data_IF_354095713204
#
_entry.id   IF_354095713204
#
_cell.length_a   1.000
_cell.length_b   1.000
_cell.length_c   1.000
_cell.angle_alpha   90.00
_cell.angle_beta   90.00
_cell.angle_gamma   90.00
#
_symmetry.space_group_name_H-M   'P 1'
#
loop_
_entity.id
_entity.type
_entity.pdbx_description
1 polymer ?
#
# COMPACT_ATOMS: atom_id res chain seq x y z
N UNK A 1 -18.08 -13.65 -2.12
CA UNK A 1 -17.84 -13.07 -0.65
C UNK A 1 -18.01 -13.41 0.78
N UNK A 2 -17.63 -13.15 1.70
CA UNK A 2 -17.66 -13.29 2.71
C UNK A 2 -19.24 -12.47 3.79
N UNK A 3 -20.05 -13.36 3.96
CA UNK A 3 -21.41 -12.45 4.66
C UNK A 3 -21.12 -12.03 6.28
N UNK A 4 -20.23 -12.38 7.02
CA UNK A 4 -19.84 -11.61 7.98
C UNK A 4 -19.79 -10.45 8.04
N UNK A 5 -20.11 -9.51 9.03
CA UNK A 5 -20.18 -8.06 8.76
C UNK A 5 -18.86 -7.54 9.61
N UNK A 6 -18.01 -6.17 9.27
CA UNK A 6 -17.12 -5.72 9.69
C UNK A 6 -17.09 -5.26 11.23
N UNK A 7 -15.88 -5.05 11.48
CA UNK A 7 -15.47 -4.54 13.27
C UNK A 7 -15.64 -3.05 13.09
N UNK A 8 -15.39 -2.61 12.13
CA UNK A 8 -15.20 -1.00 12.34
C UNK A 8 -13.76 -0.67 12.86
N UNK A 9 -13.88 0.27 13.57
CA UNK A 9 -12.72 1.35 14.15
C UNK A 9 -11.84 1.75 13.37
N UNK A 10 -11.15 2.27 14.02
CA UNK A 10 -9.74 3.17 13.22
C UNK A 10 -8.24 2.39 13.73
N UNK A 11 -7.61 2.86 12.83
CA UNK A 11 -6.08 2.45 12.90
C UNK A 11 -5.12 3.42 12.90
N UNK A 12 -4.46 3.48 13.37
CA UNK A 12 -2.93 3.95 13.80
C UNK A 12 -3.74 5.29 14.45
N UNK A 13 -4.37 5.39 15.22
CA UNK A 13 -4.81 6.56 16.48
C UNK A 13 -3.43 7.13 17.42
N UNK A 14 -2.71 5.87 17.89
CA UNK A 14 -1.28 6.27 18.20
C UNK A 14 -0.52 5.62 17.53
N UNK A 15 0.49 5.89 17.58
CA UNK A 15 2.04 5.06 17.12
C UNK A 15 2.11 3.56 16.94
N UNK A 16 2.33 3.66 18.73
CA UNK A 16 2.45 2.00 19.09
C UNK A 16 0.78 1.11 18.44
N UNK A 17 0.09 1.77 17.93
CA UNK A 17 -1.39 1.18 17.88
C UNK A 17 -0.85 0.13 16.11
N UNK A 18 0.64 0.13 15.76
CA UNK A 18 0.69 -0.29 14.20
C UNK A 18 2.05 -0.70 14.50
N UNK A 19 2.30 -2.01 14.82
CA UNK A 19 3.87 -2.66 14.33
C UNK A 19 4.23 -3.80 13.50
N UNK A 20 4.94 -3.37 12.93
CA UNK A 20 5.57 -4.38 12.35
C UNK A 20 7.22 -4.93 12.27
N UNK A 21 7.21 -6.11 12.29
CA UNK A 21 8.78 -6.71 12.19
C UNK A 21 9.17 -7.67 10.94
N UNK A 22 9.75 -7.36 10.70
CA UNK A 22 10.50 -8.11 9.75
C UNK A 22 10.95 -9.32 10.00
N UNK A 23 9.96 -10.14 9.21
CA UNK A 23 10.49 -11.40 9.13
C UNK A 23 11.62 -11.86 8.13
N UNK A 24 12.89 -11.85 8.75
CA UNK A 24 14.11 -12.31 6.99
C UNK A 24 14.92 -12.37 8.11
N UNK A 25 15.55 -13.89 7.56
CA UNK A 25 16.95 -14.54 8.08
C UNK A 25 17.91 -13.58 8.24
N UNK A 26 18.61 -13.63 9.34
CA UNK A 26 19.85 -13.02 9.80
C UNK A 26 20.98 -13.47 8.76
N UNK A 27 21.94 -13.07 7.77
CA UNK A 27 22.97 -13.20 7.61
C UNK A 27 23.45 -14.05 8.18
N UNK A 28 23.85 -14.80 7.81
CA UNK A 28 25.59 -16.13 8.52
C UNK A 28 26.20 -14.93 9.26
N UNK A 29 27.02 -15.40 10.84
CA UNK A 29 27.72 -13.88 11.52
C UNK A 29 28.87 -15.01 11.44
N UNK A 30 29.83 -14.54 11.18
CA UNK A 30 31.25 -14.15 11.44
C UNK A 30 32.29 -13.45 12.27
N UNK A 31 32.71 -13.29 13.15
CA UNK A 31 33.93 -12.33 13.93
C UNK A 31 34.81 -11.55 12.92
N UNK A 32 34.76 -12.19 11.79
CA UNK A 32 35.68 -11.32 11.17
C UNK A 32 35.24 -11.26 9.98
N UNK A 33 33.73 -11.33 10.28
CA UNK A 33 32.68 -10.34 8.94
C UNK A 33 33.06 -9.28 8.90
N UNK A 34 32.75 -8.27 7.09
CA UNK A 34 33.44 -6.88 7.28
C UNK A 34 32.20 -5.78 8.13
N UNK A 35 31.28 -6.29 7.95
CA UNK A 35 30.06 -5.82 8.06
C UNK A 35 29.25 -6.45 9.56
N UNK A 36 28.44 -4.61 10.36
CA UNK A 36 27.98 -5.35 11.34
C UNK A 36 26.45 -5.79 10.87
N UNK A 37 26.14 -6.43 11.99
CA UNK A 37 24.40 -6.70 11.50
C UNK A 37 23.77 -6.58 13.00
N UNK A 38 22.80 -5.31 12.53
CA UNK A 38 21.99 -5.28 13.70
C UNK A 38 20.36 -5.23 13.43
N UNK A 39 19.39 -5.54 14.50
CA UNK A 39 18.27 -5.57 14.64
C UNK A 39 17.88 -3.93 15.11
N UNK A 40 17.43 -3.73 14.52
CA UNK A 40 16.62 -2.03 14.55
C UNK A 40 15.75 -2.00 14.71
N UNK A 41 15.30 -1.08 16.02
CA UNK A 41 13.34 -1.00 15.97
C UNK A 41 13.54 0.39 15.93
N UNK A 42 12.39 0.91 15.67
CA UNK A 42 12.29 2.78 15.32
C UNK A 42 10.78 3.05 15.64
N UNK A 43 10.52 3.98 15.87
CA UNK A 43 9.31 4.55 16.34
C UNK A 43 9.46 5.96 15.80
N UNK A 44 7.90 6.01 14.84
CA UNK A 44 7.47 6.73 14.08
C UNK A 44 8.50 7.45 13.26
N UNK A 45 9.77 6.65 12.86
CA UNK A 45 10.64 7.02 11.82
C UNK A 45 10.56 6.60 10.44
N UNK A 46 10.89 7.45 9.72
CA UNK A 46 10.47 7.73 7.82
C UNK A 46 12.03 6.69 7.66
N UNK A 47 12.32 5.82 7.20
CA UNK A 47 13.75 4.61 6.70
C UNK A 47 14.34 5.33 6.52
N UNK A 48 14.23 6.29 5.25
CA UNK A 48 15.61 7.19 4.68
C UNK A 48 15.76 8.09 5.51
N UNK A 49 14.94 8.64 5.93
CA UNK A 49 15.26 9.84 7.41
C UNK A 49 16.30 9.05 8.19
N UNK A 50 16.25 8.09 8.95
CA UNK A 50 16.93 7.08 10.03
C UNK A 50 18.22 6.48 9.44
N UNK A 51 18.08 5.96 7.95
CA UNK A 51 19.50 5.41 7.65
C UNK A 51 20.47 6.48 7.34
N UNK A 52 19.67 8.22 6.89
CA UNK A 52 20.63 9.02 6.41
C UNK A 52 21.70 9.47 8.43
N UNK A 53 20.67 9.53 9.57
CA UNK A 53 21.01 9.46 10.92
C UNK A 53 21.77 9.02 11.43
N UNK A 54 21.71 7.77 11.27
CA UNK A 54 22.75 6.64 11.29
C UNK A 54 23.67 6.54 10.65
N UNK A 55 23.99 6.75 9.43
CA UNK A 55 25.08 6.65 8.54
C UNK A 55 25.91 8.47 8.86
N UNK A 56 25.52 9.22 9.15
CA UNK A 56 26.33 10.22 9.89
C UNK A 56 27.00 9.90 11.31
N UNK A 57 25.98 9.33 12.27
CA UNK A 57 26.42 8.65 13.54
C UNK A 57 27.84 7.74 13.47
N UNK A 58 27.61 6.99 12.90
CA UNK A 58 28.66 5.94 12.05
C UNK A 58 29.96 6.61 11.27
N UNK A 59 29.48 7.73 10.84
CA UNK A 59 30.73 8.37 9.75
C UNK A 59 30.98 7.81 8.78
N UNK A 60 30.07 7.38 8.26
CA UNK A 60 29.46 6.44 6.44
C UNK A 60 29.02 7.30 5.53
N UNK A 61 28.98 6.73 4.26
CA UNK A 61 27.95 7.02 3.77
C UNK A 61 26.22 6.45 3.57
N UNK A 62 25.10 6.90 3.39
CA UNK A 62 24.16 6.11 3.98
C UNK A 62 24.41 4.58 2.65
N UNK A 63 25.07 4.34 1.56
CA UNK A 63 24.96 3.71 0.52
C UNK A 63 25.88 2.33 1.09
N UNK A 64 26.22 2.74 2.45
CA UNK A 64 26.68 2.15 3.09
C UNK A 64 25.86 0.86 4.30
N UNK A 65 24.86 1.27 4.32
CA UNK A 65 23.62 0.54 5.27
C UNK A 65 22.76 -0.03 4.20
N UNK A 66 22.48 -1.00 4.00
CA UNK A 66 21.73 -2.06 3.69
C UNK A 66 21.23 -2.56 4.44
N UNK A 67 19.77 -2.50 3.70
CA UNK A 67 18.35 -2.66 4.32
C UNK A 67 17.57 -3.69 3.50
N UNK A 68 16.86 -4.25 3.79
CA UNK A 68 15.84 -5.90 3.11
C UNK A 68 14.13 -4.59 2.46
N UNK A 69 13.85 -3.44 2.75
CA UNK A 69 12.64 -2.78 2.58
C UNK A 69 12.80 -1.41 3.10
N UNK A 70 11.84 -0.30 2.69
CA UNK A 70 11.36 0.36 3.12
C UNK A 70 10.21 -0.03 4.86
N UNK A 71 10.15 0.73 5.65
CA UNK A 71 9.09 0.87 6.63
C UNK A 71 7.62 1.84 6.57
N UNK A 72 6.79 1.89 7.22
CA UNK A 72 5.41 2.36 7.53
C UNK A 72 7.04 3.71 8.64
N UNK A 73 6.32 4.98 8.37
CA UNK A 73 6.80 5.99 9.09
C UNK A 73 5.64 5.88 10.42
N UNK A 74 4.49 5.95 10.46
CA UNK A 74 3.53 5.56 11.59
C UNK A 74 3.30 4.57 12.35
N UNK A 75 4.62 4.07 13.02
CA UNK A 75 4.48 2.75 13.49
C UNK A 75 5.81 2.78 14.16
N UNK A 76 5.81 1.57 14.82
CA UNK A 76 7.00 0.96 15.49
C UNK A 76 7.34 -0.14 14.63
N UNK A 77 8.68 0.07 13.84
CA UNK A 77 9.25 -0.98 12.95
C UNK A 77 10.58 -1.38 13.34
N UNK A 78 11.28 -2.96 13.37
CA UNK A 78 11.37 -3.72 13.89
C UNK A 78 12.14 -4.23 12.29
N UNK A 79 13.52 -3.78 12.03
CA UNK A 79 14.14 -4.95 10.77
C UNK A 79 15.85 -5.16 11.09
N UNK A 80 16.09 -5.85 10.36
CA UNK A 80 17.67 -6.34 9.90
C UNK A 80 18.00 -5.04 8.87
N UNK A 81 19.42 -4.61 9.59
CA UNK A 81 20.10 -3.77 8.75
C UNK A 81 21.73 -4.23 9.27
N UNK A 82 22.51 -4.57 7.55
CA UNK A 82 23.69 -4.46 7.24
C UNK A 82 24.08 -3.44 7.64
N UNK A 83 25.74 -3.24 8.27
CA UNK A 83 26.23 -1.92 8.38
C UNK A 83 27.82 -1.85 8.23
N UNK A 84 28.23 -1.37 6.78
CA UNK A 84 29.67 -1.25 6.85
C UNK A 84 30.32 -0.25 7.54
N UNK A 85 30.49 -0.77 8.72
CA UNK A 85 30.54 0.08 10.06
C UNK A 85 31.81 -0.87 11.15
N UNK A 86 32.39 -0.47 12.28
CA UNK A 86 33.10 -1.23 13.07
C UNK A 86 31.72 -1.23 13.79
N UNK A 87 31.89 -2.44 14.79
CA UNK A 87 31.03 -3.01 15.37
C UNK A 87 30.68 -2.18 16.90
N UNK A 88 31.89 -1.77 17.27
CA UNK A 88 31.93 -0.80 18.81
C UNK A 88 31.50 0.71 18.41
N UNK A 89 31.37 1.15 16.56
CA UNK A 89 31.06 2.15 16.45
C UNK A 89 29.71 2.02 16.15
N UNK A 90 28.79 0.92 15.29
CA UNK A 90 27.32 0.60 15.69
C UNK A 90 26.72 0.70 17.20
N UNK A 91 27.85 0.22 18.11
CA UNK A 91 27.27 -0.32 19.15
C UNK A 91 27.11 1.14 20.16
N UNK A 92 27.32 2.21 19.85
CA UNK A 92 28.01 3.43 20.99
C UNK A 92 26.65 4.88 19.96
N UNK A 93 25.92 3.92 18.85
CA UNK A 93 24.89 5.11 18.50
C UNK A 93 23.63 5.23 19.03
N UNK A 94 23.89 5.99 19.78
CA UNK A 94 22.13 6.67 20.02
C UNK A 94 21.69 7.40 19.16
N UNK A 95 20.49 7.08 18.95
CA UNK A 95 19.18 7.80 18.30
C UNK A 95 17.92 7.75 18.44
N UNK A 96 17.68 9.23 19.24
CA UNK A 96 15.96 8.90 19.94
C UNK A 96 15.08 7.95 19.23
N UNK A 97 13.77 7.42 20.07
CA UNK A 97 12.88 6.72 19.22
C UNK A 97 13.16 5.63 18.80
N UNK A 98 14.34 5.10 19.03
CA UNK A 98 15.28 3.41 18.28
C UNK A 98 16.11 2.90 19.19
N UNK A 99 16.09 1.86 18.72
CA UNK A 99 17.11 0.82 19.56
C UNK A 99 17.49 0.03 18.72
N UNK A 100 19.23 -0.02 19.03
CA UNK A 100 19.88 -0.56 18.05
C UNK A 100 20.44 -1.72 18.84
N UNK A 101 20.43 -3.06 18.40
CA UNK A 101 20.36 -3.84 18.86
C UNK A 101 21.42 -5.33 17.99
N UNK A 102 22.77 -4.92 18.09
CA UNK A 102 23.83 -5.74 17.62
C UNK A 102 24.26 -6.99 18.14
N UNK A 103 24.19 -7.69 16.57
CA UNK A 103 23.78 -9.11 16.53
C UNK A 103 25.28 -9.83 16.22
N UNK A 104 26.10 -9.13 15.49
CA UNK A 104 27.59 -9.58 15.36
C UNK A 104 27.64 -9.33 14.18
N UNK A 105 28.96 -9.84 13.37
CA UNK A 105 29.46 -9.36 11.77
C UNK A 105 29.25 -10.45 10.75
N UNK A 106 29.01 -9.89 9.62
CA UNK A 106 28.92 -10.81 8.74
C UNK A 106 29.98 -10.68 7.51
N UNK A 107 30.05 -11.29 6.52
CA UNK A 107 30.59 -11.37 5.40
C UNK A 107 29.31 -10.49 4.18
N UNK A 108 28.29 -11.38 4.46
CA UNK A 108 27.28 -10.80 3.35
C UNK A 108 26.32 -9.34 3.43
N UNK A 109 26.12 -8.68 2.57
CA UNK A 109 24.69 -7.53 2.17
C UNK A 109 23.70 -8.35 2.26
N UNK A 110 23.05 -7.82 2.33
CA UNK A 110 21.22 -7.53 2.69
C UNK A 110 20.69 -6.62 1.39
N UNK A 111 20.03 -7.17 0.58
CA UNK A 111 19.61 -6.98 -0.86
C UNK A 111 18.02 -6.29 -0.66
N UNK A 112 17.53 -5.24 -1.56
CA UNK A 112 15.79 -4.99 -1.55
C UNK A 112 15.11 -6.43 -1.93
N UNK A 113 14.40 -6.62 -0.82
CA UNK A 113 13.15 -7.68 -1.17
C UNK A 113 14.03 -8.76 -0.71
N UNK A 114 15.06 -8.92 0.04
CA UNK A 114 15.83 -9.95 0.65
C UNK A 114 14.39 -10.78 1.67
N UNK A 115 13.43 -9.99 2.31
CA UNK A 115 12.63 -10.48 3.69
C UNK A 115 11.81 -11.16 3.06
N UNK A 116 11.20 -12.12 4.27
CA UNK A 116 10.68 -13.44 3.42
C UNK A 116 8.60 -12.59 3.79
N UNK A 117 8.58 -11.55 4.63
CA UNK A 117 7.34 -11.06 4.69
C UNK A 117 7.70 -10.06 6.04
N UNK A 118 6.20 -9.46 6.61
CA UNK A 118 6.21 -8.95 7.74
C UNK A 118 5.14 -9.36 8.67
N UNK A 119 5.41 -9.57 10.15
CA UNK A 119 4.59 -10.14 11.23
C UNK A 119 4.27 -8.51 11.45
N UNK A 120 2.88 -8.54 11.94
CA UNK A 120 2.18 -7.18 11.98
C UNK A 120 1.40 -7.61 13.49
N UNK A 121 1.63 -6.63 14.29
CA UNK A 121 1.00 -6.44 15.56
C UNK A 121 -0.28 -4.96 15.07
N UNK A 122 -1.27 -5.27 15.04
CA UNK A 122 -2.26 -4.08 14.76
C UNK A 122 -3.39 -4.16 15.85
N UNK A 123 -3.40 -2.62 16.43
CA UNK A 123 -4.50 -2.86 17.15
C UNK A 123 -5.25 -1.81 16.58
N UNK A 124 -6.88 -2.21 16.52
CA UNK A 124 -7.95 -1.51 16.14
C UNK A 124 -9.00 -0.85 17.35
N UNK A 125 -8.80 0.70 17.41
CA UNK A 125 -9.47 1.45 18.21
C UNK A 125 -11.27 1.50 17.96
N UNK A 126 -12.31 1.37 19.02
CA UNK A 126 -13.49 1.78 19.03
C UNK A 126 -13.97 1.28 18.17
N UNK A 127 -14.30 -0.02 18.01
CA UNK A 127 -15.23 -1.16 17.27
C UNK A 127 -16.47 -0.49 16.99
N UNK A 128 -17.42 -0.71 16.04
CA UNK A 128 -18.71 -0.20 16.13
C UNK A 128 -19.47 -1.86 15.16
N UNK A 129 -20.58 -1.37 15.29
CA UNK A 129 -21.77 -2.25 14.19
C UNK A 129 -21.71 -1.21 12.79
N UNK A 130 -22.46 -1.66 12.03
CA UNK A 130 -23.11 -0.53 10.39
C UNK A 130 -23.50 0.19 10.59
N UNK A 131 -24.17 0.74 11.97
CA UNK A 131 -25.28 1.62 12.27
C UNK A 131 -23.99 2.44 13.06
N UNK A 132 -22.77 2.08 13.67
CA UNK A 132 -21.77 3.46 14.08
C UNK A 132 -22.31 3.02 15.41
N UNK A 133 -22.93 2.03 16.49
CA UNK A 133 -23.11 2.13 17.76
C UNK A 133 -22.27 1.18 18.12
N UNK A 134 -21.49 1.18 19.42
CA UNK A 134 -20.39 0.55 20.02
C UNK A 134 -20.85 -0.97 20.23
N UNK A 135 -19.53 -1.81 19.48
CA UNK A 135 -19.32 -2.84 19.89
C UNK A 135 -18.68 -3.67 21.01
N UNK A 136 -18.87 -4.31 21.94
CA UNK A 136 -18.04 -5.33 23.10
C UNK A 136 -17.04 -5.99 22.27
N UNK A 137 -16.05 -6.23 23.25
CA UNK A 137 -14.49 -6.86 22.40
C UNK A 137 -15.23 -9.20 22.14
N UNK A 138 -16.15 -9.26 22.70
CA UNK A 138 -16.33 -10.54 22.66
C UNK A 138 -17.29 -10.78 21.49
N UNK A 139 -18.18 -9.80 20.95
CA UNK A 139 -19.11 -9.15 19.74
C UNK A 139 -18.31 -8.95 18.17
N UNK A 140 -16.92 -8.02 18.70
CA UNK A 140 -16.04 -7.83 17.70
C UNK A 140 -14.96 -9.13 17.39
N UNK A 141 -14.44 -9.79 18.39
CA UNK A 141 -13.86 -11.00 18.43
C UNK A 141 -14.67 -12.45 17.48
N UNK A 142 -15.56 -12.39 17.90
CA UNK A 142 -16.49 -13.25 17.21
C UNK A 142 -16.79 -13.23 15.56
N UNK A 143 -16.71 -11.82 15.65
CA UNK A 143 -16.74 -11.27 14.10
C UNK A 143 -15.49 -11.21 12.95
N UNK A 144 -14.23 -11.00 14.23
CA UNK A 144 -13.20 -11.02 13.20
C UNK A 144 -12.49 -13.00 12.99
N UNK A 145 -13.28 -13.66 13.68
CA UNK A 145 -13.47 -15.28 13.41
C UNK A 145 -14.53 -15.52 12.39
N UNK A 146 -15.47 -15.27 12.16
CA UNK A 146 -16.12 -15.42 11.51
C UNK A 146 -15.61 -15.25 10.31
N UNK A 147 -15.35 -13.87 10.00
CA UNK A 147 -14.61 -12.89 8.76
C UNK A 147 -13.38 -13.98 8.08
N UNK A 148 -12.46 -14.37 9.22
CA UNK A 148 -11.12 -15.40 9.26
C UNK A 148 -12.17 -16.62 8.32
N UNK A 149 -12.91 -17.48 8.57
CA UNK A 149 -13.15 -18.66 8.97
C UNK A 149 -13.95 -18.59 7.30
N UNK A 150 -14.85 -17.82 6.99
CA UNK A 150 -15.38 -17.37 6.11
C UNK A 150 -14.60 -17.22 4.40
N UNK A 151 -12.97 -16.43 5.14
CA UNK A 151 -12.42 -16.49 4.07
C UNK A 151 -11.71 -17.37 3.40
N UNK A 152 -10.97 -18.07 4.68
CA UNK A 152 -10.52 -19.72 4.53
C UNK A 152 -11.79 -20.70 3.37
N UNK A 153 -12.75 -20.82 3.76
CA UNK A 153 -13.52 -21.61 3.34
C UNK A 153 -13.70 -20.93 1.71
N UNK A 154 -13.89 -19.59 1.80
CA UNK A 154 -13.89 -18.78 0.36
C UNK A 154 -13.31 -19.16 -0.73
N UNK A 155 -12.02 -19.09 -0.41
CA UNK A 155 -10.72 -19.22 -0.64
C UNK A 155 -10.02 -20.77 -0.78
N UNK A 156 -10.59 -21.80 -0.12
CA UNK A 156 -9.79 -22.81 -0.08
C UNK A 156 -8.50 -23.37 0.94
N UNK A 157 -8.18 -21.68 1.29
CA UNK A 157 -7.14 -21.42 1.98
C UNK A 157 -6.86 -20.22 2.81
N UNK A 158 -5.51 -19.93 3.81
CA UNK A 158 -5.94 -19.21 4.33
C UNK A 158 -5.07 -17.42 3.55
N UNK A 159 -6.15 -17.10 3.14
CA UNK A 159 -5.85 -16.23 1.64
C UNK A 159 -6.80 -14.93 2.04
N UNK A 160 -6.59 -13.78 1.22
CA UNK A 160 -7.86 -12.87 1.27
C UNK A 160 -6.90 -12.02 0.09
N UNK A 161 -8.31 -11.39 -0.92
CA UNK A 161 -8.24 -10.74 -1.91
C UNK A 161 -7.13 -9.65 -1.95
N UNK A 162 -6.04 -10.07 -3.11
CA UNK A 162 -4.78 -9.15 -3.13
C UNK A 162 -5.29 -7.39 -3.99
N UNK A 163 -6.13 -6.84 -2.90
CA UNK A 163 -6.63 -5.65 -3.75
C UNK A 163 -5.03 -4.94 -3.03
N UNK A 164 -4.96 -3.70 -3.94
CA UNK A 164 -4.58 -2.32 -3.70
C UNK A 164 -5.14 -1.20 -3.33
N UNK A 165 -4.54 -0.75 -1.78
CA UNK A 165 -4.96 -0.02 -0.54
C UNK A 165 -4.79 1.48 -1.15
N UNK A 166 -5.92 1.95 -0.03
CA UNK A 166 -6.40 3.57 -0.25
C UNK A 166 -4.87 4.18 -0.38
N UNK A 167 -3.84 4.16 0.05
CA UNK A 167 -2.66 4.65 -0.02
C UNK A 167 -1.70 4.85 -1.08
N UNK A 168 -2.42 4.36 -2.33
CA UNK A 168 -2.13 4.17 -4.04
C UNK A 168 -2.52 5.39 -4.33
N UNK A 169 -3.98 5.46 -3.74
CA UNK A 169 -5.02 6.48 -5.00
C UNK A 169 -5.12 7.92 -4.30
N UNK A 170 -4.49 8.04 -2.72
CA UNK A 170 -4.83 8.76 -1.49
C UNK A 170 -5.75 9.05 -0.74
N UNK A 171 -5.41 8.31 0.50
CA UNK A 171 -6.52 8.09 1.34
C UNK A 171 -7.62 9.39 1.41
N UNK A 172 -7.11 10.62 1.90
CA UNK A 172 -8.22 11.29 2.06
C UNK A 172 -9.01 12.47 0.86
N UNK A 173 -7.89 11.76 -0.21
CA UNK A 173 -7.92 12.62 -1.97
C UNK A 173 -7.55 11.76 -2.85
N UNK A 174 -8.44 11.28 -3.19
CA UNK A 174 -8.18 10.08 -4.74
C UNK A 174 -8.02 10.48 -5.70
N UNK A 175 -7.16 11.35 -5.71
CA UNK A 175 -7.10 11.90 -7.34
C UNK A 175 -5.81 11.25 -7.82
N UNK A 176 -4.72 10.82 -7.45
CA UNK A 176 -3.77 9.95 -8.08
C UNK A 176 -4.32 9.27 -9.13
N UNK A 177 -5.33 8.55 -9.25
CA UNK A 177 -5.55 7.97 -10.31
C UNK A 177 -6.83 9.12 -11.21
N UNK A 178 -7.23 9.74 -11.12
CA UNK A 178 -8.36 11.09 -11.60
C UNK A 178 -6.85 11.37 -12.86
N UNK A 179 -5.72 12.43 -11.87
CA UNK A 179 -4.46 12.78 -13.01
C UNK A 179 -3.82 11.53 -13.80
N UNK A 180 -3.97 10.50 -13.36
CA UNK A 180 -3.29 9.20 -13.74
C UNK A 180 -3.99 9.03 -15.40
N UNK A 181 -5.22 9.09 -15.34
CA UNK A 181 -6.54 8.93 -16.47
C UNK A 181 -6.05 10.17 -17.37
N UNK A 182 -5.59 11.57 -17.25
CA UNK A 182 -5.39 12.76 -17.68
C UNK A 182 -4.03 12.76 -18.25
N UNK A 183 -3.28 11.81 -17.59
CA UNK A 183 -1.85 11.95 -18.33
C UNK A 183 -2.02 11.04 -19.06
N UNK A 184 -2.58 9.65 -19.21
CA UNK A 184 -2.11 8.92 -20.24
C UNK A 184 -3.06 9.31 -21.49
N UNK A 185 -4.02 10.34 -21.37
CA UNK A 185 -5.24 10.77 -22.19
C UNK A 185 -4.27 11.78 -23.11
N UNK A 186 -2.72 12.57 -22.53
CA UNK A 186 -2.28 13.54 -22.86
C UNK A 186 -2.71 14.94 -22.13
N UNK A 187 -3.75 14.85 -21.65
CA UNK A 187 -4.35 16.00 -21.08
C UNK A 187 -4.36 16.55 -20.04
N UNK A 188 -3.04 17.09 -20.45
CA UNK A 188 -2.01 17.79 -18.97
C UNK A 188 -2.45 19.09 -18.39
N UNK A 189 -3.54 19.91 -19.03
CA UNK A 189 -4.31 20.90 -18.34
C UNK A 189 -5.05 20.09 -17.26
N UNK A 190 -6.15 19.19 -17.76
CA UNK A 190 -6.65 18.47 -17.09
C UNK A 190 -5.71 17.99 -15.92
N UNK A 191 -5.02 17.29 -15.72
CA UNK A 191 -4.11 16.70 -14.94
C UNK A 191 -3.37 17.23 -14.04
N UNK A 192 -3.15 19.07 -14.37
CA UNK A 192 -2.74 19.74 -13.18
C UNK A 192 -4.05 20.69 -12.27
N UNK A 193 -5.26 20.63 -13.00
CA UNK A 193 -6.51 21.25 -12.83
C UNK A 193 -7.07 19.99 -11.84
N UNK A 194 -6.69 18.52 -11.82
CA UNK A 194 -7.67 17.66 -10.88
C UNK A 194 -6.44 17.64 -9.61
N UNK A 195 -5.33 17.66 -9.82
CA UNK A 195 -4.03 17.70 -8.80
C UNK A 195 -4.44 19.22 -8.10
N UNK A 196 -4.22 20.31 -8.19
CA UNK A 196 -4.45 21.76 -7.65
C UNK A 196 -6.09 21.63 -6.87
N UNK A 197 -6.85 21.20 -7.94
CA UNK A 197 -8.13 22.14 -7.75
C UNK A 197 -9.51 20.76 -6.84
N UNK A 198 -8.70 19.08 -7.06
CA UNK A 198 -9.68 18.66 -6.16
C UNK A 198 -9.97 18.29 -4.94
N UNK A 199 -10.97 18.47 -4.26
CA UNK A 199 -11.66 18.48 -3.22
C UNK A 199 -10.82 17.47 -2.41
N UNK A 200 -10.88 17.25 -1.30
CA UNK A 200 -10.49 16.11 -0.53
C UNK A 200 -11.90 16.12 0.87
N UNK A 201 -11.89 14.67 1.14
CA UNK A 201 -12.85 14.51 1.95
C UNK A 201 -12.93 15.05 3.10
N UNK A 202 -11.90 15.12 3.90
CA UNK A 202 -11.55 15.70 4.81
C UNK A 202 -10.30 16.59 5.32
N UNK A 203 -10.54 17.65 4.41
CA UNK A 203 -8.94 18.95 4.05
C UNK A 203 -9.69 19.93 4.97
N UNK A 204 -8.55 20.43 5.62
CA UNK A 204 -8.55 22.13 6.47
C UNK A 204 -9.14 23.01 5.64
N UNK A 205 -9.77 24.43 6.37
CA UNK A 205 -10.19 25.03 5.71
C UNK A 205 -9.24 26.25 4.64
N UNK A 206 -7.82 26.20 5.12
CA UNK A 206 -7.14 27.01 4.15
C UNK A 206 -6.89 26.10 2.81
N UNK A 207 -6.95 24.34 2.95
CA UNK A 207 -6.96 24.25 1.83
C UNK A 207 -8.32 23.64 1.18
N UNK A 208 -9.21 23.55 1.58
CA UNK A 208 -10.47 23.59 0.94
C UNK A 208 -10.29 25.59 0.38
N UNK A 209 -10.20 26.44 0.83
CA UNK A 209 -10.00 27.90 0.15
C UNK A 209 -9.09 28.37 -1.27
N UNK A 210 -7.72 27.72 -1.11
CA UNK A 210 -6.82 27.10 -1.67
C UNK A 210 -7.66 26.69 -2.73
N UNK A 211 -8.23 25.04 -2.92
CA UNK A 211 -8.68 24.38 -4.50
C UNK A 211 -9.99 25.55 -4.77
N UNK A 212 -10.43 25.80 -3.95
CA UNK A 212 -11.85 26.47 -4.11
C UNK A 212 -11.32 28.01 -5.72
N UNK A 213 -10.18 28.32 -4.90
CA UNK A 213 -9.49 29.83 -5.36
C UNK A 213 -9.58 29.33 -7.04
N UNK A 214 -8.85 28.03 -7.19
CA UNK A 214 -8.62 27.40 -8.14
C UNK A 214 -9.39 26.92 -9.36
N UNK A 215 -10.23 26.07 -8.67
CA UNK A 215 -11.36 26.14 -9.48
C UNK A 215 -12.04 27.12 -9.81
N UNK A 216 -12.32 28.00 -9.15
CA UNK A 216 -13.37 29.41 -9.26
C UNK A 216 -12.85 30.33 -10.27
N UNK A 217 -11.61 30.82 -10.94
CA UNK A 217 -10.84 31.67 -10.90
C UNK A 217 -9.44 31.14 -12.37
N UNK A 218 -9.28 29.76 -11.85
CA UNK A 218 -8.03 29.69 -12.77
C UNK A 218 -6.99 30.23 -12.80
N UNK A 219 -6.52 31.38 -11.80
CA UNK A 219 -5.44 32.28 -11.70
C UNK A 219 -4.54 31.67 -10.87
N UNK A 220 -3.57 31.42 -11.33
CA UNK A 220 -2.06 31.00 -10.22
C UNK A 220 -1.98 31.84 -9.44
N UNK A 221 -1.76 32.99 -9.38
CA UNK A 221 -1.48 34.39 -8.54
C UNK A 221 -2.21 34.48 -7.53
N UNK A 222 -3.67 34.46 -7.81
CA UNK A 222 -4.41 34.69 -6.70
C UNK A 222 -4.81 33.08 -5.96
N UNK A 223 -4.54 32.10 -6.49
CA UNK A 223 -4.61 30.63 -5.80
C UNK A 223 -3.28 30.70 -4.75
N UNK A 224 -2.05 31.46 -5.33
CA UNK A 224 -0.82 31.62 -4.43
C UNK A 224 -0.59 32.06 -3.19
N UNK A 225 -2.16 33.15 -3.66
CA UNK A 225 -1.82 33.94 -2.07
C UNK A 225 -2.44 32.84 -0.87
N UNK A 226 -3.88 32.16 -0.77
CA UNK A 226 -4.31 31.29 -0.23
C UNK A 226 -3.39 29.93 0.00
N UNK A 227 -2.48 29.82 -0.67
CA UNK A 227 -1.31 28.79 -0.61
C UNK A 227 -0.73 28.13 1.16
N UNK A 228 -1.57 27.13 1.56
CA UNK A 228 -0.69 26.64 2.74
C UNK A 228 0.77 26.53 2.27
N UNK A 229 1.14 26.23 3.58
CA UNK A 229 2.62 25.85 3.52
C UNK A 229 2.97 24.34 3.11
N UNK A 230 1.99 23.39 3.63
CA UNK A 230 2.06 22.21 3.10
C UNK A 230 1.83 22.01 1.95
N UNK A 231 1.31 22.50 1.07
CA UNK A 231 0.94 22.59 -0.36
C UNK A 231 1.97 22.94 -1.62
N UNK A 232 2.95 21.92 -1.54
CA UNK A 232 3.97 23.00 -1.79
C UNK A 232 4.41 22.31 -3.09
N UNK A 233 3.67 21.06 -3.79
CA UNK A 233 3.39 20.18 -4.81
C UNK A 233 2.89 21.69 -5.72
N UNK A 234 1.44 21.67 -5.36
CA UNK A 234 0.44 22.18 -5.86
C UNK A 234 1.02 23.66 -6.03
N UNK A 235 1.68 24.55 -5.25
CA UNK A 235 2.01 25.69 -5.13
C UNK A 235 3.19 25.90 -6.05
N UNK A 236 4.01 24.33 -6.62
CA UNK A 236 4.96 24.90 -7.41
C UNK A 236 4.83 24.47 -8.99
N UNK A 237 3.54 24.15 -9.02
CA UNK A 237 2.69 24.00 -10.18
C UNK A 237 2.16 25.28 -10.99
N UNK A 238 1.69 25.87 -9.73
CA UNK A 238 1.11 27.09 -10.14
C UNK A 238 1.74 28.42 -10.35
N UNK A 239 3.02 28.11 -9.47
CA UNK A 239 4.54 29.27 -9.45
C UNK A 239 4.90 28.75 -10.68
N UNK A 240 4.57 28.06 -12.02
CA UNK A 240 5.13 27.50 -13.18
C UNK A 240 4.36 28.25 -14.07
N UNK A 241 2.91 28.00 -13.82
CA UNK A 241 2.45 28.29 -14.38
C UNK A 241 2.03 29.98 -14.66
N UNK A 242 2.02 30.76 -13.42
CA UNK A 242 2.54 32.23 -13.33
C UNK A 242 3.41 32.96 -14.39
N UNK A 243 4.36 32.14 -14.85
CA UNK A 243 5.64 32.29 -15.28
C UNK A 243 5.77 32.10 -16.40
N UNK A 244 5.04 31.14 -16.78
CA UNK A 244 5.18 30.36 -18.22
C UNK A 244 3.30 29.88 -18.14
N UNK A 245 2.66 30.63 -18.57
CA UNK A 245 0.54 30.43 -19.04
C UNK A 245 1.18 29.04 -20.20
N UNK A 246 -0.14 28.16 -19.74
CA UNK A 246 -0.57 27.80 -20.76
C UNK A 246 0.58 26.29 -20.76
N UNK A 247 1.61 26.51 -20.25
CA UNK A 247 2.78 25.13 -20.02
C UNK A 247 2.68 24.41 -18.60
N UNK A 248 1.71 23.74 -19.07
CA UNK A 248 0.46 22.63 -18.00
C UNK A 248 1.85 21.50 -18.29
N UNK A 249 2.12 21.26 -19.26
CA UNK A 249 3.42 19.97 -19.17
C UNK A 249 4.64 20.16 -18.58
N UNK A 250 5.27 21.44 -18.37
CA UNK A 250 6.22 22.07 -17.83
C UNK A 250 5.67 22.45 -15.91
N UNK A 251 4.08 22.46 -15.49
CA UNK A 251 4.09 22.69 -14.54
C UNK A 251 3.84 21.22 -14.15
N UNK A 252 3.15 20.46 -14.46
CA UNK A 252 3.69 19.26 -14.15
C UNK A 252 4.73 18.04 -14.35
N UNK A 253 5.89 18.92 -14.62
CA UNK A 253 7.29 18.23 -14.49
C UNK A 253 7.43 18.70 -13.15
N UNK A 254 7.43 19.94 -12.51
CA UNK A 254 7.61 20.17 -11.27
C UNK A 254 7.98 18.93 -10.11
N UNK A 255 6.79 17.94 -10.37
CA UNK A 255 6.84 17.21 -9.42
C UNK A 255 7.76 15.86 -9.61
N UNK A 256 7.80 15.64 -8.28
CA UNK A 256 9.16 14.68 -8.65
C UNK A 256 8.92 13.67 -9.31
N UNK A 257 9.99 12.77 -10.13
CA UNK A 257 9.68 12.17 -11.18
C UNK A 257 8.82 10.89 -10.68
N UNK A 258 9.11 9.96 -9.01
CA UNK A 258 8.39 8.92 -8.77
C UNK A 258 6.96 9.39 -8.22
N UNK A 259 6.78 10.47 -8.17
CA UNK A 259 5.24 10.78 -8.27
C UNK A 259 4.53 10.92 -9.03
N UNK A 260 4.88 11.60 -10.48
CA UNK A 260 4.67 11.45 -11.91
C UNK A 260 4.34 9.89 -12.26
N UNK A 261 5.19 9.13 -11.83
CA UNK A 261 4.81 7.41 -12.24
C UNK A 261 3.91 6.64 -11.62
N UNK A 262 3.85 7.21 -10.11
CA UNK A 262 2.38 6.90 -9.22
C UNK A 262 1.49 7.16 -9.90
N UNK A 263 1.19 8.49 -10.41
CA UNK A 263 -0.18 8.90 -10.84
C UNK A 263 -0.89 7.98 -12.08
N UNK A 264 0.53 7.42 -13.06
CA UNK A 264 0.04 6.38 -14.31
C UNK A 264 0.16 5.23 -13.48
N UNK A 265 0.74 4.59 -12.45
CA UNK A 265 0.08 3.36 -12.16
C UNK A 265 -0.37 3.13 -11.07
N UNK A 266 -1.52 4.35 -10.51
CA UNK A 266 -2.55 4.50 -9.67
C UNK A 266 -3.94 4.23 -10.74
N UNK A 267 -3.94 4.86 -12.04
CA UNK A 267 -4.86 4.18 -12.78
C UNK A 267 -4.63 2.60 -13.45
N UNK A 268 -3.65 2.20 -13.51
CA UNK A 268 -3.10 1.12 -13.54
C UNK A 268 -4.08 -0.06 -12.15
N UNK A 269 -3.47 0.58 -11.04
CA UNK A 269 -4.06 -0.14 -9.83
C UNK A 269 -5.62 0.00 -9.92
N UNK A 270 -6.27 0.96 -10.28
CA UNK A 270 -7.96 0.81 -10.32
C UNK A 270 -8.14 -0.03 -11.14
N UNK A 271 -8.18 -0.47 -12.58
CA UNK A 271 -8.23 -1.19 -13.38
C UNK A 271 -8.26 -2.63 -12.97
N UNK A 272 -7.34 -2.90 -12.35
CA UNK A 272 -6.80 -4.04 -11.31
C UNK A 272 -7.80 -3.92 -10.26
N UNK A 273 -8.21 -3.24 -9.24
CA UNK A 273 -9.18 -3.76 -8.62
C UNK A 273 -10.33 -3.76 -8.95
N UNK A 274 -10.90 -3.22 -10.21
CA UNK A 274 -12.22 -3.45 -10.73
C UNK A 274 -12.33 -4.66 -11.53
N UNK A 275 -10.94 -4.95 -11.93
CA UNK A 275 -10.99 -6.77 -12.83
C UNK A 275 -11.42 -7.97 -11.38
N UNK A 276 -10.23 -7.58 -10.46
CA UNK A 276 -10.25 -8.57 -8.89
C UNK A 276 -11.63 -8.43 -8.29
N UNK A 277 -13.01 -7.41 -8.55
CA UNK A 277 -14.39 -7.31 -7.94
C UNK A 277 -15.03 -7.94 -8.94
N UNK A 278 -14.84 -7.60 -10.53
CA UNK A 278 -15.64 -9.02 -11.26
C UNK A 278 -15.40 -10.26 -11.10
N UNK A 279 -14.24 -10.53 -11.16
CA UNK A 279 -13.73 -11.89 -10.89
C UNK A 279 -14.65 -12.55 -9.52
N UNK A 280 -14.55 -12.09 -8.53
CA UNK A 280 -15.33 -12.25 -7.01
C UNK A 280 -16.69 -12.45 -7.70
N UNK A 281 -17.39 -11.24 -7.96
CA UNK A 281 -18.80 -11.12 -8.00
C UNK A 281 -19.27 -12.43 -9.61
N UNK A 282 -18.24 -12.83 -10.39
CA UNK A 282 -18.49 -14.25 -11.57
C UNK A 282 -18.29 -15.23 -11.18
N UNK A 283 -18.42 -15.50 -9.37
CA UNK A 283 -18.08 -16.70 -8.32
C UNK A 283 -16.90 -17.63 -9.08
N UNK A 284 -15.86 -16.66 -9.59
CA UNK A 284 -14.15 -17.64 -9.66
C UNK A 284 -13.24 -17.66 -8.83
N UNK A 285 -12.18 -18.43 -8.75
CA UNK A 285 -11.81 -18.77 -7.43
C UNK A 285 -10.61 -17.85 -8.00
N UNK A 286 -9.88 -17.03 -6.91
CA UNK A 286 -8.74 -16.24 -6.35
C UNK A 286 -7.24 -17.13 -6.15
N UNK A 287 -7.36 -18.35 -6.06
CA UNK A 287 -6.25 -19.37 -6.20
C UNK A 287 -6.38 -20.73 -6.89
N UNK A 288 -7.36 -21.46 -7.37
CA UNK A 288 -7.50 -22.03 -8.19
C UNK A 288 -7.78 -21.55 -9.59
N UNK A 289 -6.94 -22.18 -10.59
CA UNK A 289 -6.99 -21.13 -12.07
C UNK A 289 -8.37 -22.05 -12.43
N UNK A 290 -9.05 -21.25 -13.68
CA UNK A 290 -9.89 -22.39 -14.49
C UNK A 290 -9.33 -21.50 -16.19
N UNK A 291 -9.67 -22.20 -17.03
CA UNK A 291 -8.95 -22.25 -18.58
C UNK A 291 -9.04 -20.87 -19.15
N UNK A 292 -8.31 -20.39 -19.62
CA UNK A 292 -8.01 -18.87 -19.76
C UNK A 292 -7.20 -17.88 -18.47
N UNK A 293 -7.02 -18.10 -17.33
CA UNK A 293 -6.43 -17.85 -16.27
C UNK A 293 -5.11 -17.83 -16.95
N UNK A 294 -4.16 -16.64 -16.59
CA UNK A 294 -2.52 -16.28 -16.63
C UNK A 294 -2.35 -16.87 -15.37
N UNK A 295 -1.45 -17.87 -15.08
CA UNK A 295 -0.37 -17.98 -13.40
C UNK A 295 0.94 -17.66 -13.95
N UNK A 296 1.51 -17.73 -13.18
CA UNK A 296 2.67 -17.12 -12.58
C UNK A 296 3.53 -17.53 -11.31
N UNK A 297 5.01 -18.40 -11.29
CA UNK A 297 5.57 -18.64 -10.69
C UNK A 297 5.64 -17.67 -9.21
N UNK A 298 5.59 -18.01 -7.82
CA UNK A 298 5.50 -17.17 -6.70
C UNK A 298 7.33 -17.15 -6.25
N UNK A 299 7.79 -16.57 -6.04
CA UNK A 299 9.36 -16.54 -5.64
C UNK A 299 9.00 -16.65 -4.17
N UNK A 300 10.37 -16.91 -3.22
CA UNK A 300 9.96 -17.23 -1.84
C UNK A 300 10.07 -15.85 -1.33
N UNK A 301 10.00 -14.13 -1.84
CA UNK A 301 9.75 -13.18 -1.16
C UNK A 301 8.24 -13.01 -1.67
N UNK A 302 7.66 -13.95 -2.09
CA UNK A 302 6.12 -13.46 -2.35
C UNK A 302 5.97 -13.30 -3.77
N UNK A 303 6.85 -12.14 -4.43
CA UNK A 303 6.73 -11.60 -5.72
C UNK A 303 6.65 -12.91 -6.59
N UNK A 304 6.04 -12.52 -7.94
CA UNK A 304 5.58 -12.87 -8.95
C UNK A 304 6.79 -12.83 -10.30
N UNK A 305 7.14 -14.04 -10.97
CA UNK A 305 7.83 -14.04 -12.07
C UNK A 305 7.00 -13.69 -13.00
N UNK A 306 7.12 -12.58 -13.64
CA UNK A 306 5.88 -12.00 -14.43
C UNK A 306 6.64 -12.79 -16.01
N UNK A 307 7.91 -12.97 -16.12
CA UNK A 307 8.61 -13.48 -17.33
C UNK A 307 8.32 -14.95 -17.13
N UNK A 308 7.57 -15.84 -16.53
CA UNK A 308 7.35 -16.76 -16.62
C UNK A 308 6.22 -17.37 -16.25
N UNK A 309 5.01 -16.34 -16.58
CA UNK A 309 4.26 -16.88 -16.53
C UNK A 309 3.17 -17.78 -18.12
N UNK A 310 2.27 -18.39 -17.53
CA UNK A 310 1.92 -19.46 -18.60
C UNK A 310 0.50 -19.52 -18.72
N UNK A 311 -0.28 -19.58 -19.92
CA UNK A 311 -1.82 -19.59 -20.22
C UNK A 311 -2.04 -21.15 -19.58
N UNK A 312 -3.11 -21.09 -18.74
CA UNK A 312 -4.33 -22.35 -18.39
C UNK A 312 -4.70 -22.70 -19.53
N UNK A 313 -5.03 -23.67 -20.18
CA UNK A 313 -5.22 -24.33 -20.85
C UNK A 313 -5.96 -26.14 -20.50
N UNK A 314 -6.93 -26.78 -21.26
CA UNK A 314 -6.95 -27.79 -20.98
C UNK A 314 -6.06 -28.82 -20.59
N UNK A 315 -4.80 -28.85 -21.36
CA UNK A 315 -4.34 -29.72 -21.33
C UNK A 315 -3.17 -30.18 -20.02
N UNK A 316 -3.10 -28.49 -19.57
CA UNK A 316 -2.20 -28.21 -18.24
C UNK A 316 -2.68 -27.91 -16.80
N UNK A 317 -4.26 -27.50 -17.00
CA UNK A 317 -5.07 -27.22 -15.51
C UNK A 317 -4.73 -27.07 -14.37
N UNK A 318 -4.82 -29.21 -14.55
CA UNK A 318 -4.68 -29.73 -13.14
C UNK A 318 -3.18 -29.65 -12.36
N UNK A 319 -2.27 -29.34 -13.59
CA UNK A 319 -0.78 -29.17 -13.10
C UNK A 319 -0.87 -27.56 -12.22
N UNK A 320 -1.78 -26.99 -13.07
CA UNK A 320 -1.54 -25.64 -12.74
C UNK A 320 -2.29 -25.39 -11.52
N UNK A 321 -3.73 -25.94 -11.38
CA UNK A 321 -4.21 -26.29 -10.18
C UNK A 321 -3.31 -26.63 -9.02
N UNK A 322 -2.82 -28.10 -9.15
CA UNK A 322 -1.88 -28.50 -8.38
C UNK A 322 -0.88 -27.79 -7.61
N UNK A 323 -0.09 -27.09 -8.72
CA UNK A 323 0.81 -25.83 -7.99
C UNK A 323 0.11 -24.73 -7.46
N UNK A 324 -0.77 -24.76 -7.66
CA UNK A 324 -1.59 -23.13 -7.10
C UNK A 324 -1.50 -23.35 -5.74
N UNK A 325 -2.37 -24.32 -5.56
CA UNK A 325 -2.90 -25.00 -4.11
C UNK A 325 -1.35 -25.46 -2.90
N UNK A 326 -0.22 -25.64 -4.09
CA UNK A 326 1.04 -26.02 -3.24
C UNK A 326 1.92 -24.53 -3.07
N UNK A 327 0.98 -23.33 -3.48
CA UNK A 327 1.93 -21.92 -3.13
C UNK A 327 3.09 -22.12 -4.11
N UNK A 328 2.85 -22.46 -5.36
CA UNK A 328 4.34 -22.20 -6.50
C UNK A 328 4.12 -21.61 -7.52
N UNK A 329 2.77 -21.74 -7.76
CA UNK A 329 1.96 -21.12 -8.86
C UNK A 329 0.90 -19.66 -8.40
N UNK A 330 0.48 -18.60 -8.86
CA UNK A 330 -0.49 -17.77 -8.33
C UNK A 330 -1.83 -17.61 -9.87
N UNK A 331 -2.75 -17.50 -9.30
CA UNK A 331 -3.42 -16.71 -10.69
C UNK A 331 -3.07 -15.16 -10.52
N UNK A 332 -3.29 -14.71 -11.56
CA UNK A 332 -2.75 -13.12 -12.04
C UNK A 332 -3.99 -12.44 -12.60
N UNK A 333 -4.05 -10.94 -12.07
CA UNK A 333 -4.63 -9.94 -12.75
C UNK A 333 -3.77 -9.13 -13.52
N UNK A 334 -4.83 -8.20 -14.33
CA UNK A 334 -3.92 -7.27 -15.15
C UNK A 334 -3.58 -5.90 -14.60
N UNK A 335 -2.40 -5.55 -14.76
CA UNK A 335 -2.32 -3.97 -14.62
C UNK A 335 -1.92 -3.49 -16.05
N UNK A 336 -3.25 -2.77 -16.59
CA UNK A 336 -3.27 -2.44 -17.75
C UNK A 336 -2.19 -1.96 -18.42
N UNK A 337 -1.80 -1.99 -19.62
CA UNK A 337 -0.35 -0.98 -20.33
C UNK A 337 -0.61 -1.48 -21.88
N UNK A 338 0.63 -0.70 -22.82
CA UNK A 338 0.34 -1.44 -23.78
C UNK A 338 0.98 -2.51 -24.19
N UNK A 339 1.25 -3.29 -23.48
CA UNK A 339 1.92 -4.68 -23.97
C UNK A 339 1.20 -5.52 -23.21
N UNK A 340 0.14 -5.19 -22.67
CA UNK A 340 -0.36 -6.23 -21.80
C UNK A 340 -1.43 -7.39 -22.11
N UNK A 341 -0.92 -8.56 -21.42
CA UNK A 341 -1.24 -10.21 -21.62
C UNK A 341 -2.71 -10.13 -21.18
N UNK A 342 -3.45 -10.51 -21.87
CA UNK A 342 -5.07 -10.62 -20.97
C UNK A 342 -5.36 -11.94 -20.94
N UNK A 343 -6.10 -12.19 -19.65
CA UNK A 343 -6.81 -13.49 -19.52
C UNK A 343 -7.35 -14.11 -20.51
N UNK A 344 -7.99 -15.19 -21.14
CA UNK A 344 -8.87 -15.86 -21.88
C UNK A 344 -10.37 -15.97 -21.36
N UNK A 345 -11.07 -16.21 -22.12
CA UNK A 345 -12.57 -16.66 -21.82
C UNK A 345 -13.17 -15.68 -20.77
N UNK A 346 -13.79 -16.51 -19.85
CA UNK A 346 -14.45 -15.96 -18.43
C UNK A 346 -13.42 -15.00 -17.82
N UNK A 347 -11.70 -15.44 -17.52
CA UNK A 347 -10.91 -15.06 -16.82
C UNK A 347 -11.02 -13.52 -17.43
N UNK A 348 -11.26 -13.66 -18.80
CA UNK A 348 -10.16 -12.75 -19.72
C UNK A 348 -11.71 -11.50 -19.79
N UNK A 349 -12.60 -11.90 -19.96
CA UNK A 349 -13.97 -11.15 -19.34
C UNK A 349 -14.21 -9.81 -18.59
N UNK A 350 -13.85 -10.69 -17.19
CA UNK A 350 -13.81 -9.72 -16.12
C UNK A 350 -12.42 -8.76 -16.16
N UNK A 351 -11.66 -9.07 -16.90
CA UNK A 351 -10.22 -8.07 -16.83
C UNK A 351 -10.56 -6.87 -17.73
N UNK A 352 -11.05 -7.40 -19.06
CA UNK A 352 -11.59 -5.72 -20.01
C UNK A 352 -12.65 -5.44 -19.08
N UNK A 353 -13.79 -5.99 -18.41
CA UNK A 353 -14.71 -4.86 -18.01
C UNK A 353 -14.12 -3.99 -16.50
N UNK A 354 -13.17 -4.75 -15.70
CA UNK A 354 -12.29 -3.97 -14.75
C UNK A 354 -11.46 -2.96 -15.59
N UNK A 355 -10.81 -3.27 -16.81
CA UNK A 355 -10.74 -1.84 -17.75
C UNK A 355 -11.81 -0.91 -17.77
N UNK A 356 -12.41 -1.68 -18.37
CA UNK A 356 -13.71 -0.58 -18.96
C UNK A 356 -14.80 0.47 -17.69
N UNK A 357 -14.95 -0.24 -16.74
CA UNK A 357 -15.17 0.49 -15.69
C UNK A 357 -14.27 1.43 -15.15
N UNK A 358 -13.29 0.97 -15.11
CA UNK A 358 -11.67 1.52 -14.78
C UNK A 358 -11.87 3.38 -15.72
N UNK A 359 -12.35 3.08 -17.04
CA UNK A 359 -12.82 4.34 -18.42
C UNK A 359 -11.35 3.94 -19.13
N UNK A 360 -10.69 2.82 -19.40
CA UNK A 360 -9.70 2.78 -19.75
C UNK A 360 -9.55 1.55 -21.09
N UNK A 361 -11.06 1.92 -21.85
CA UNK A 361 -11.06 1.23 -22.92
C UNK A 361 -10.33 1.72 -24.09
N UNK A 362 -9.98 1.28 -25.00
CA UNK A 362 -8.90 1.90 -26.30
C UNK A 362 -7.70 2.77 -25.92
N UNK A 363 -7.31 2.84 -24.77
CA UNK A 363 -6.47 3.62 -24.07
C UNK A 363 -4.95 3.15 -25.15
N UNK A 364 -4.50 4.26 -25.54
CA UNK A 364 -2.73 3.33 -26.05
C UNK A 364 -1.58 3.43 -25.03
N UNK A 365 -1.73 4.00 -23.91
CA UNK A 365 -0.95 3.60 -22.93
C UNK A 365 0.17 4.08 -23.15
N UNK A 366 0.13 5.42 -23.79
CA UNK A 366 1.65 6.13 -24.08
C UNK A 366 1.50 7.21 -24.21
N UNK A 367 2.45 7.71 -23.72
CA UNK A 367 2.52 9.38 -22.76
C UNK A 367 3.67 10.00 -24.05
N UNK A 368 3.55 10.61 -24.96
CA UNK A 368 4.05 11.33 -26.06
C UNK A 368 4.96 12.04 -25.42
N UNK A 369 4.25 12.63 -24.17
CA UNK A 369 4.82 14.22 -24.27
C UNK A 369 6.05 13.78 -23.16
N UNK A 370 5.89 13.05 -22.33
CA UNK A 370 6.59 12.66 -21.28
C UNK A 370 6.75 10.61 -21.59
N UNK A 371 7.89 10.39 -22.36
CA UNK A 371 7.94 8.95 -23.00
C UNK A 371 8.08 8.25 -21.58
N UNK A 372 9.16 8.73 -20.42
CA UNK A 372 9.54 7.62 -19.11
C UNK A 372 7.93 7.45 -18.55
N UNK A 373 6.77 8.24 -18.75
CA UNK A 373 5.48 7.85 -18.54
C UNK A 373 4.63 6.51 -18.83
N UNK A 374 5.13 6.15 -20.01
CA UNK A 374 4.58 5.03 -20.82
C UNK A 374 4.81 3.35 -20.25
N UNK A 375 4.09 2.91 -20.08
CA UNK A 375 3.76 1.60 -19.49
C UNK A 375 3.60 0.59 -20.43
N UNK A 376 4.59 -0.68 -20.36
CA UNK A 376 3.78 -1.63 -21.13
C UNK A 376 2.90 -2.00 -20.30
N UNK A 377 2.24 -2.09 -19.08
CA UNK A 377 1.36 -3.08 -18.16
C UNK A 377 2.46 -4.23 -17.50
N UNK A 378 1.73 -4.79 -16.54
CA UNK A 378 2.17 -6.13 -15.96
C UNK A 378 1.27 -6.71 -15.33
N UNK A 379 1.34 -7.62 -14.30
CA UNK A 379 0.21 -8.34 -13.95
C UNK A 379 0.57 -8.25 -12.46
N UNK A 380 -0.36 -9.02 -11.52
CA UNK A 380 -0.52 -8.84 -10.06
C UNK A 380 -1.31 -9.90 -9.55
N UNK A 381 -0.53 -11.15 -8.30
CA UNK A 381 -0.73 -12.07 -7.95
C UNK A 381 -3.06 -11.52 -7.29
N UNK A 382 -3.85 -12.26 -7.84
CA UNK A 382 -4.76 -12.15 -7.29
C UNK A 382 -5.03 -12.15 -5.77
N UNK A 383 -4.72 -13.10 -4.97
CA UNK A 383 -5.19 -13.19 -3.81
C UNK A 383 -3.31 -13.35 -2.70
N UNK A 384 -3.23 -13.10 -1.77
CA UNK A 384 -2.47 -12.64 -0.76
C UNK A 384 -2.40 -13.98 0.37
N UNK A 385 -1.54 -14.82 0.76
CA UNK A 385 -1.72 -15.73 2.08
C UNK A 385 -1.50 -14.91 2.96
N UNK A 386 -2.34 -15.41 3.96
CA UNK A 386 -1.34 -14.63 5.43
C UNK A 386 -1.21 -16.30 6.51
N UNK A 387 -0.52 -16.00 7.62
CA UNK A 387 -0.67 -17.08 8.86
C UNK A 387 -0.09 -16.27 10.35
N UNK A 388 -0.58 -17.25 11.14
CA UNK A 388 0.08 -16.71 12.34
C UNK A 388 -1.51 -15.67 12.39
N UNK A 389 -2.42 -15.67 12.37
CA UNK A 389 -3.81 -14.42 12.74
C UNK A 389 -4.28 -14.87 14.15
N UNK A 390 -4.51 -13.84 15.15
CA UNK A 390 -4.79 -14.39 16.26
C UNK A 390 -4.99 -12.67 17.10
N UNK A 391 -6.59 -13.12 17.81
CA UNK A 391 -7.07 -11.28 17.98
C UNK A 391 -6.96 -11.85 19.06
N UNK A 392 -6.80 -10.99 19.68
CA UNK A 392 -7.36 -10.60 21.68
C UNK A 392 -7.80 -9.29 21.98
N UNK A 393 -8.28 -8.85 23.34
CA UNK A 393 -8.63 -7.47 23.38
C UNK A 393 -7.81 -6.77 23.59
N UNK A 394 -7.63 -5.24 22.92
CA UNK A 394 -6.68 -4.53 23.50
C UNK A 394 -6.86 -3.94 24.73
N UNK A 395 -5.91 -3.54 25.58
CA UNK A 395 -5.65 -2.76 27.33
C UNK A 395 -6.34 -1.34 26.22
N UNK A 396 -7.37 -1.16 27.39
CA UNK A 396 -7.55 1.39 26.96
C UNK A 396 -6.11 1.38 27.20
N UNK A 397 -6.29 2.51 26.38
CA UNK A 397 -4.98 3.77 26.29
C UNK A 397 -5.66 5.08 25.91
N UNK A 398 -5.25 6.03 26.40
CA UNK A 398 -5.13 7.46 25.95
C UNK A 398 -5.02 7.87 24.77
N UNK A 399 -6.11 8.24 23.57
CA UNK A 399 -6.00 8.04 22.58
C UNK A 399 -5.55 9.69 22.36
N UNK A 400 -4.11 10.45 21.89
CA UNK A 400 -4.00 11.79 21.46
C UNK A 400 -4.00 11.81 20.03
N UNK A 401 -5.52 11.62 19.96
CA UNK A 401 -5.44 12.08 18.48
C UNK A 401 -6.32 12.98 18.12
N UNK A 402 -6.67 14.16 17.38
CA UNK A 402 -7.80 14.90 17.77
C UNK A 402 -9.13 14.63 16.61
N UNK A 403 -8.49 13.66 15.64
CA UNK A 403 -10.35 12.89 15.18
C UNK A 403 -11.01 12.21 16.57
N UNK A 404 -10.43 11.40 17.18
CA UNK A 404 -10.79 10.69 18.58
C UNK A 404 -11.07 11.45 19.74
N UNK A 405 -11.23 12.64 19.66
CA UNK A 405 -10.98 13.88 20.65
C UNK A 405 -12.54 14.60 19.82
N UNK A 406 -12.57 14.47 19.07
CA UNK A 406 -13.82 15.36 18.36
C UNK A 406 -14.90 14.61 18.08
N UNK A 407 -14.79 13.16 18.14
CA UNK A 407 -15.59 12.40 18.15
C UNK A 407 -15.89 11.61 16.14
N UNK A 408 -16.82 10.58 15.89
CA UNK A 408 -17.04 10.79 15.02
C UNK A 408 -18.17 11.31 14.39
N UNK A 409 -17.78 11.42 12.97
CA UNK A 409 -18.88 12.18 12.13
C UNK A 409 -20.07 11.35 11.37
N UNK A 410 -20.69 11.60 10.75
CA UNK A 410 -21.46 11.00 9.82
C UNK A 410 -20.66 10.11 9.04
N UNK A 411 -21.39 8.75 8.78
CA UNK A 411 -20.67 8.07 7.83
C UNK A 411 -19.64 7.24 8.29
N UNK A 412 -18.50 7.33 9.69
CA UNK A 412 -17.57 7.12 10.31
C UNK A 412 -18.66 5.63 10.96
N UNK A 413 -17.41 4.66 10.92
CA UNK A 413 -17.38 3.40 11.19
C UNK A 413 -16.69 3.15 12.38
N UNK A 414 -16.89 4.08 13.82
CA UNK A 414 -15.65 3.53 14.61
C UNK A 414 -16.74 4.60 15.85
N UNK A 415 -16.40 4.10 17.04
CA UNK A 415 -16.82 4.75 18.23
C UNK A 415 -16.20 4.81 19.58
N UNK A 416 -15.99 5.67 20.26
CA UNK A 416 -14.79 5.96 21.30
C UNK A 416 -15.53 4.83 23.10
N UNK A 417 -16.45 4.31 22.95
CA UNK A 417 -16.92 3.34 23.64
C UNK A 417 -17.02 1.95 23.33
N UNK A 418 -16.38 2.12 21.70
CA UNK A 418 -16.47 0.48 21.34
C UNK A 418 -15.26 -0.73 21.12
N UNK A 419 -15.47 -1.48 21.59
CA UNK A 419 -14.29 -2.13 22.22
C UNK A 419 -12.87 -1.70 20.93
N UNK A 420 -11.58 -1.77 21.84
CA UNK A 420 -10.46 -2.13 21.65
C UNK A 420 -9.84 -3.46 20.52
N UNK A 421 -9.42 -4.29 19.37
CA UNK A 421 -8.82 -5.22 19.08
C UNK A 421 -7.62 -4.87 19.04
N UNK A 422 -6.71 -6.45 19.64
CA UNK A 422 -5.08 -6.53 18.75
C UNK A 422 -5.42 -7.76 17.70
N UNK A 423 -4.84 -7.34 16.66
CA UNK A 423 -4.59 -8.66 15.60
C UNK A 423 -3.58 -8.80 15.57
N UNK A 424 -2.90 -9.95 15.20
CA UNK A 424 -1.74 -10.32 14.88
C UNK A 424 -1.52 -11.39 13.91
N UNK A 425 -0.83 -11.01 12.91
CA UNK A 425 -0.76 -12.28 11.74
C UNK A 425 0.55 -11.85 10.82
N UNK A 426 0.93 -12.60 9.63
CA UNK A 426 2.06 -12.46 9.22
C UNK A 426 1.80 -12.50 7.67
N UNK A 427 2.00 -11.55 6.86
CA UNK A 427 2.27 -11.15 5.40
C UNK A 427 3.44 -11.44 5.03
N UNK A 428 3.31 -11.67 3.42
CA UNK A 428 4.31 -11.86 2.48
C UNK A 428 4.97 -10.34 2.05
N UNK A 429 6.31 -10.66 1.65
CA UNK A 429 6.91 -9.21 1.50
C UNK A 429 5.92 -8.59 0.13
N UNK A 430 5.84 -7.20 0.19
CA UNK A 430 5.25 -6.62 -0.71
C UNK A 430 3.81 -6.13 -0.14
N UNK A 431 3.17 -6.79 0.53
CA UNK A 431 1.75 -6.90 0.49
C UNK A 431 1.42 -5.71 2.25
N UNK A 432 0.57 -4.83 2.01
CA UNK A 432 0.13 -3.65 2.95
C UNK A 432 -0.78 -4.46 4.00
N UNK A 433 -0.56 -4.19 5.24
CA UNK A 433 -1.48 -4.82 6.19
C UNK A 433 -2.63 -4.35 6.40
N UNK A 434 -2.91 -2.93 5.89
CA UNK A 434 -4.21 -2.39 5.35
C UNK A 434 -5.21 -2.92 4.31
N UNK A 435 -5.06 -3.88 3.58
CA UNK A 435 -5.16 -4.68 2.97
C UNK A 435 -5.76 -6.01 3.82
N UNK A 436 -5.30 -6.36 4.40
CA UNK A 436 -6.11 -7.59 5.09
C UNK A 436 -7.29 -7.02 6.32
N UNK A 437 -6.38 -5.63 6.80
CA UNK A 437 -7.57 -5.06 7.97
C UNK A 437 -9.01 -4.71 6.50
N UNK A 438 -8.96 -4.25 5.82
CA UNK A 438 -10.11 -3.77 4.97
C UNK A 438 -11.16 -5.35 5.00
N UNK A 439 -10.60 -6.08 4.90
CA UNK A 439 -11.24 -7.69 4.81
C UNK A 439 -12.21 -7.53 6.23
N UNK A 440 -11.11 -7.51 7.14
CA UNK A 440 -11.52 -7.27 8.68
C UNK A 440 -12.82 -6.19 9.11
N UNK A 441 -12.17 -4.88 8.95
CA UNK A 441 -13.00 -3.68 9.73
C UNK A 441 -13.77 -3.29 8.78
N UNK A 442 -13.82 -3.41 7.42
CA UNK A 442 -15.11 -2.91 6.33
C UNK A 442 -15.28 -1.26 6.85
N UNK A 443 -14.44 -0.53 6.92
CA UNK A 443 -14.50 0.85 7.44
C UNK A 443 -14.26 1.73 6.31
N UNK A 444 -14.64 2.89 5.91
CA UNK A 444 -14.58 3.98 5.08
C UNK A 444 -12.77 3.82 5.19
N UNK A 445 -12.24 4.37 3.24
CA UNK A 445 -10.99 4.13 3.52
C UNK A 445 -10.00 4.94 4.10
N UNK A 446 -10.39 5.82 4.58
CA UNK A 446 -9.95 7.13 5.81
C UNK A 446 -9.83 6.75 7.06
N UNK A 447 -10.21 5.67 7.70
CA UNK A 447 -10.01 4.83 8.80
C UNK A 447 -8.44 3.75 8.72
N UNK A 448 -7.91 3.66 8.26
CA UNK A 448 -6.70 2.71 7.87
C UNK A 448 -5.86 3.39 7.66
#
# INVERSE_FOLDING_TARGET
MVSAEGIGGLLKTRVEDFRVEESSKVPALDDKGRFTVARVTMTNWETNRYLRRLARACGINKNRIFSSGLKDKRAITTQILVIDAPRRKVESVEIPDSTIEVLGRTHQKVAMGDHDGNRFTITVRGCCDISGSPIDAKEAMRRVNEIRDGLAKSMGSDAFPNWIGPQRFGSTRPVTPQVGAAVIDGDFERAVDLYVGMEGTREGPEAAAFRASWRDTRDPSKSLELAPKRLGYESAMLQHLAKKPDDYIGAFKTLPNSLQLLMVHSIQSLAFNHALSERIASGLSLIEPVEGDLVAPLLSNGRIDVGKMAHVSATNLERCRRNCKLGRLVVTGTLPGRDSSFAEGAPGKNEEEGVRQAGLEGVEWTVKQIPRLTTSGTRRALSVPFRDISVEQAPEANTPFQRWEDGPMEGDRWHPEGASLRLRFTLPAGVYATVMMREIMRSPLDHY
#
